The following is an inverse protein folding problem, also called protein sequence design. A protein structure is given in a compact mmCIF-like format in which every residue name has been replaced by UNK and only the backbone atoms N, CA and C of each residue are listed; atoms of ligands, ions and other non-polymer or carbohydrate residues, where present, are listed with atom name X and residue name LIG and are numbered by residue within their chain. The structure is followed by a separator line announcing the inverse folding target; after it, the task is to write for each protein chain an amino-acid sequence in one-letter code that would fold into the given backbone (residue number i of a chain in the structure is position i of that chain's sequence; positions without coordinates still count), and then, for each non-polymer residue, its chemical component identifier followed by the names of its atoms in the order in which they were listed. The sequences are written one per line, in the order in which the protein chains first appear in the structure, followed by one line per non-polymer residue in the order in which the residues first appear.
data_IF_286954170758
#
_entry.id   IF_286954170758
#
_cell.length_a   1.000
_cell.length_b   1.000
_cell.length_c   1.000
_cell.angle_alpha   90.00
_cell.angle_beta   90.00
_cell.angle_gamma   90.00
#
_symmetry.space_group_name_H-M   'P 1'
#
loop_
_entity.id
_entity.type
_entity.pdbx_description
1 polymer ?
#
# COMPACT_ATOMS: atom_id res chain seq x y z
N UNK A 1 -1.92 13.34 3.29
CA UNK A 1 -1.00 12.35 2.45
C UNK A 1 -2.25 12.44 1.34
N UNK A 2 -1.46 12.54 0.28
CA UNK A 2 -2.09 11.86 -1.03
C UNK A 2 -1.99 11.00 -1.27
N UNK A 3 -3.43 9.94 -1.62
CA UNK A 3 -3.33 8.68 -2.67
C UNK A 3 -2.34 8.46 -3.62
N UNK A 4 -1.78 9.75 -4.73
CA UNK A 4 -1.11 9.56 -5.41
C UNK A 4 0.67 9.19 -4.84
N UNK A 5 1.12 9.65 -3.87
CA UNK A 5 1.83 9.76 -3.05
C UNK A 5 2.45 7.95 -2.90
N UNK A 6 0.91 7.07 -2.51
CA UNK A 6 1.29 5.89 -1.79
C UNK A 6 0.83 4.92 -3.08
N UNK A 7 0.30 5.54 -4.34
CA UNK A 7 0.41 4.60 -5.39
C UNK A 7 1.83 4.70 -6.36
N UNK A 8 2.06 6.21 -6.06
CA UNK A 8 3.85 6.56 -6.77
C UNK A 8 4.77 5.17 -5.78
N UNK A 9 4.80 5.29 -4.71
CA UNK A 9 5.34 4.87 -3.64
C UNK A 9 5.56 3.03 -3.93
N UNK A 10 4.47 2.67 -3.82
CA UNK A 10 4.31 0.96 -4.06
C UNK A 10 4.25 0.79 -5.99
N UNK A 11 4.32 1.86 -6.59
CA UNK A 11 5.10 1.27 -8.09
C UNK A 11 6.32 1.32 -8.03
N UNK A 12 6.89 2.09 -7.30
CA UNK A 12 8.44 2.57 -7.42
C UNK A 12 8.76 0.87 -6.67
N UNK A 13 8.50 0.68 -5.51
CA UNK A 13 8.93 -0.72 -4.48
C UNK A 13 8.58 -1.81 -5.13
N UNK A 14 7.65 -2.05 -6.07
CA UNK A 14 7.16 -3.39 -6.67
C UNK A 14 7.55 -3.37 -8.06
N UNK A 15 8.86 -3.76 -8.84
CA UNK A 15 8.84 -3.65 -9.83
C UNK A 15 8.16 -4.72 -10.63
N UNK A 16 7.75 -5.67 -9.96
CA UNK A 16 6.73 -6.27 -11.22
C UNK A 16 4.96 -5.77 -11.44
N UNK A 17 5.27 -4.34 -11.10
CA UNK A 17 3.86 -3.49 -11.01
C UNK A 17 4.20 -2.17 -12.08
N UNK A 18 3.45 -2.74 -12.91
CA UNK A 18 3.63 -1.44 -14.62
C UNK A 18 3.20 0.10 -13.83
N UNK A 19 3.84 1.20 -13.99
CA UNK A 19 4.01 2.10 -13.26
C UNK A 19 2.67 2.54 -14.59
N UNK A 20 1.45 3.52 -13.59
CA UNK A 20 0.35 3.86 -13.90
C UNK A 20 -0.96 2.85 -14.00
N UNK A 21 -0.41 1.99 -13.64
CA UNK A 21 -1.52 0.70 -13.57
C UNK A 21 -2.54 0.71 -12.28
N UNK A 22 -2.03 1.07 -11.11
CA UNK A 22 -2.89 1.41 -10.26
C UNK A 22 -3.60 2.64 -10.17
N UNK A 23 -4.50 2.22 -9.36
CA UNK A 23 -6.00 3.15 -8.85
C UNK A 23 -5.85 2.84 -7.79
N UNK A 24 -7.04 3.78 -7.15
CA UNK A 24 -7.39 4.00 -6.07
C UNK A 24 -8.20 2.41 -5.33
N UNK A 25 -9.35 1.83 -6.66
CA UNK A 25 -9.94 1.11 -6.38
C UNK A 25 -9.13 -0.44 -6.95
N UNK A 26 -7.74 0.00 -7.18
CA UNK A 26 -7.08 -1.07 -7.44
C UNK A 26 -7.06 -2.29 -6.27
N UNK A 27 -6.88 -3.46 -6.52
CA UNK A 27 -7.21 -4.32 -4.76
C UNK A 27 -5.96 -5.09 -4.92
N UNK A 28 -5.34 -4.72 -3.62
CA UNK A 28 -4.07 -4.98 -3.28
C UNK A 28 -3.82 -6.68 -3.61
N UNK A 29 -4.79 -7.49 -2.96
CA UNK A 29 -4.38 -8.56 -3.57
C UNK A 29 -4.03 -9.21 -4.58
N UNK A 30 -4.57 -8.55 -5.75
CA UNK A 30 -4.65 -8.51 -6.90
C UNK A 30 -3.60 -8.23 -8.04
N UNK A 31 -2.58 -7.25 -7.01
CA UNK A 31 -1.71 -6.91 -7.10
C UNK A 31 -0.79 -8.41 -8.15
N UNK A 32 0.23 -8.55 -9.30
CA UNK A 32 0.69 -8.98 -9.77
C UNK A 32 1.81 -9.78 -8.84
N UNK A 33 2.45 -10.57 -8.61
CA UNK A 33 3.24 -11.42 -7.62
C UNK A 33 2.91 -11.17 -5.82
N UNK A 34 1.69 -10.91 -5.97
CA UNK A 34 1.57 -10.83 -4.68
C UNK A 34 1.75 -11.93 -3.63
N UNK A 35 2.23 -11.89 -2.29
CA UNK A 35 2.70 -12.49 -1.91
C UNK A 35 2.53 -12.27 0.18
N UNK A 36 3.06 -12.97 0.80
CA UNK A 36 3.26 -12.81 1.79
C UNK A 36 4.56 -11.75 2.17
N UNK A 37 5.88 -11.79 1.78
CA UNK A 37 6.52 -11.08 1.44
C UNK A 37 6.14 -9.59 0.97
N UNK A 38 5.18 -9.38 0.03
CA UNK A 38 4.86 -8.22 -0.28
C UNK A 38 3.93 -7.86 0.99
N UNK A 39 3.80 -8.57 1.13
CA UNK A 39 2.90 -8.12 2.61
C UNK A 39 3.57 -7.25 3.46
N UNK A 40 4.72 -7.67 3.66
CA UNK A 40 5.73 -7.13 4.69
C UNK A 40 6.75 -5.70 4.10
N UNK A 41 6.52 -5.96 2.49
CA UNK A 41 7.11 -4.53 1.98
C UNK A 41 7.01 -3.68 2.04
N UNK A 42 5.15 -4.10 2.04
CA UNK A 42 4.22 -2.69 2.05
C UNK A 42 4.47 -2.37 3.60
N UNK A 43 4.17 -3.37 4.37
CA UNK A 43 3.86 -2.50 5.56
C UNK A 43 5.84 -1.45 5.66
N UNK A 44 6.70 -2.19 5.39
CA UNK A 44 7.66 -1.06 5.42
C UNK A 44 8.07 -0.08 4.91
N UNK A 45 7.14 -0.05 3.51
CA UNK A 45 7.56 0.93 2.71
C UNK A 45 6.48 1.90 3.92
N UNK A 46 5.35 1.46 4.07
CA UNK A 46 4.43 2.77 4.54
C UNK A 46 5.40 3.42 6.21
N UNK A 47 6.04 2.58 6.52
CA UNK A 47 6.54 3.29 7.99
C UNK A 47 7.72 4.00 7.21
N UNK A 48 8.43 3.63 6.16
CA UNK A 48 9.78 4.65 5.95
C UNK A 48 9.39 5.96 4.89
N UNK A 49 8.06 5.81 4.44
CA UNK A 49 7.90 7.18 3.57
C UNK A 49 6.57 8.01 4.37
N UNK A 50 5.78 7.24 5.34
CA UNK A 50 4.51 7.57 5.78
C UNK A 50 4.65 7.84 7.24
N UNK A 51 5.93 7.65 8.08
CA UNK A 51 6.14 6.77 9.39
C UNK A 51 4.79 6.79 10.19
N UNK A 52 4.28 5.67 9.33
CA UNK A 52 2.75 4.94 10.02
C UNK A 52 3.55 3.47 10.12
N UNK A 53 3.54 2.79 11.16
CA UNK A 53 3.77 1.33 11.23
C UNK A 53 2.10 0.23 11.01
N UNK A 54 2.00 -0.07 10.11
CA UNK A 54 0.54 -0.91 10.00
C UNK A 54 1.00 -2.29 10.47
N UNK A 55 -0.48 -2.62 11.43
CA UNK A 55 -0.12 -4.34 11.64
C UNK A 55 -0.50 -5.11 10.37
N UNK A 56 -0.19 -6.19 10.60
CA UNK A 56 -0.49 -7.52 9.35
C UNK A 56 -1.93 -7.41 9.78
N UNK A 57 -3.18 -7.29 10.59
CA UNK A 57 -4.54 -6.88 10.60
C UNK A 57 -5.09 -5.92 9.70
N UNK A 58 -4.18 -4.81 10.11
CA UNK A 58 -4.96 -3.74 9.41
C UNK A 58 -4.23 -3.78 7.97
N UNK A 59 -3.10 -4.94 7.49
CA UNK A 59 -3.05 -4.92 5.91
C UNK A 59 -4.53 -5.75 5.92
N UNK A 60 -4.29 -6.68 6.15
CA UNK A 60 -5.44 -8.02 5.97
C UNK A 60 -6.49 -7.00 5.85
N UNK A 61 -7.11 -6.47 6.62
CA UNK A 61 -8.39 -5.43 6.14
C UNK A 61 -8.54 -4.72 5.13
N UNK A 62 -7.63 -4.27 4.12
CA UNK A 62 -7.53 -3.25 3.69
C UNK A 62 -7.68 -4.03 2.14
N UNK A 63 -8.74 -4.05 1.22
CA UNK A 63 -9.14 -5.06 -0.02
C UNK A 63 -8.59 -4.19 -0.75
N UNK A 64 -8.64 -2.56 -0.94
CA UNK A 64 -8.56 -1.47 -2.00
C UNK A 64 -6.83 -0.98 -1.74
N UNK A 65 -6.11 -0.23 -2.55
CA UNK A 65 -5.44 1.09 -2.12
C UNK A 65 -6.35 2.26 -1.25
N UNK A 66 -7.44 2.82 -1.92
CA UNK A 66 -7.88 3.82 -0.84
C UNK A 66 -8.15 2.84 0.35
N UNK A 67 -8.70 1.86 0.36
CA UNK A 67 -8.81 1.16 2.16
C UNK A 67 -7.31 1.97 2.65
N UNK A 68 -6.52 1.26 2.14
CA UNK A 68 -4.91 1.33 2.89
C UNK A 68 -4.70 3.13 3.12
N UNK A 69 -4.83 3.68 2.32
CA UNK A 69 -5.11 4.97 2.63
C UNK A 69 -5.42 5.50 3.33
N UNK A 70 -7.01 5.36 3.85
CA UNK A 70 -7.73 5.92 4.75
C UNK A 70 -6.79 5.39 6.22
N UNK A 71 -6.32 3.99 6.31
CA UNK A 71 -5.96 3.42 7.35
C UNK A 71 -4.84 4.43 7.79
N UNK A 72 -3.82 4.65 6.83
CA UNK A 72 -2.47 5.60 7.16
C UNK A 72 -3.15 7.34 7.61
N UNK A 73 -3.95 7.20 6.70
CA UNK A 73 -4.44 8.96 7.22
C UNK A 73 -4.94 8.62 8.39
N UNK A 74 -5.80 8.21 9.04
CA UNK A 74 -6.08 7.86 10.29
C UNK A 74 -5.51 7.69 11.55
N UNK A 75 -4.09 7.20 11.01
CA UNK A 75 -3.12 7.10 11.97
C UNK A 75 -2.09 8.07 12.10
N UNK A 76 -2.31 9.04 10.75
CA UNK A 76 -1.41 9.96 10.85
C UNK A 76 -2.20 11.58 11.83
N UNK A 77 -3.36 11.18 11.72
CA UNK A 77 -4.18 12.34 12.40
C UNK A 77 -4.30 12.57 13.59
#
# INVERSE_FOLDING_TARGET
MDIQELIKCIEEEFDEIETGSLSADSSIRDLDGWSSMHALILIALVDNHFDVLLTGEELKNSLTIQDLHEVISKRKA
#
